data_IF_142308699517
#
_entry.id   IF_142308699517
#
_cell.length_a   1.000
_cell.length_b   1.000
_cell.length_c   1.000
_cell.angle_alpha   90.00
_cell.angle_beta   90.00
_cell.angle_gamma   90.00
#
_symmetry.space_group_name_H-M   'P 1'
#
loop_
_entity.id
_entity.type
_entity.pdbx_description
1 polymer ?
#
# COMPACT_ATOMS: atom_id res chain seq x y z
N UNK A 1 28.57 -14.21 -7.26
CA UNK A 1 28.07 -12.54 -7.54
C UNK A 1 26.96 -12.33 -7.28
N UNK A 2 26.65 -11.84 -6.58
CA UNK A 2 25.10 -11.11 -5.70
C UNK A 2 25.38 -10.07 -7.08
N UNK A 3 24.17 -10.12 -7.76
CA UNK A 3 23.48 -9.35 -8.93
C UNK A 3 22.74 -8.14 -7.39
N UNK A 4 23.45 -7.23 -7.31
CA UNK A 4 22.63 -5.74 -6.83
C UNK A 4 21.34 -5.72 -6.90
N UNK A 5 20.27 -6.12 -6.70
CA UNK A 5 18.94 -6.13 -7.16
C UNK A 5 18.18 -4.68 -6.65
N UNK A 6 18.58 -3.67 -7.00
CA UNK A 6 17.84 -2.48 -6.36
C UNK A 6 16.06 -2.96 -6.30
N UNK A 7 16.21 -2.16 -4.77
CA UNK A 7 15.12 -3.17 -4.38
C UNK A 7 13.66 -1.75 -4.61
N UNK A 8 12.70 -2.48 -5.03
CA UNK A 8 11.64 -1.74 -5.61
C UNK A 8 11.10 -0.54 -4.64
N UNK A 9 11.14 -0.87 -3.57
CA UNK A 9 10.99 0.56 -2.42
C UNK A 9 12.03 0.31 -1.59
N UNK A 10 12.40 1.68 -1.22
CA UNK A 10 13.34 1.52 -0.11
C UNK A 10 12.83 3.16 0.59
N UNK A 11 12.98 2.78 2.18
CA UNK A 11 13.04 3.80 3.01
C UNK A 11 14.38 3.68 3.45
N UNK A 12 15.23 4.70 3.92
CA UNK A 12 16.31 4.79 4.44
C UNK A 12 16.17 6.12 5.72
N UNK A 13 16.18 5.53 6.33
CA UNK A 13 16.64 6.46 8.02
C UNK A 13 15.29 7.69 7.60
N UNK A 14 13.98 7.51 7.62
CA UNK A 14 13.15 8.76 7.18
C UNK A 14 12.93 9.54 8.73
N UNK A 15 12.69 10.79 8.54
CA UNK A 15 12.44 11.40 9.59
C UNK A 15 11.00 12.55 9.03
N UNK A 16 9.93 12.96 9.76
CA UNK A 16 8.56 13.61 9.28
C UNK A 16 8.59 14.17 11.18
N UNK A 17 8.40 15.30 11.10
CA UNK A 17 7.83 16.09 12.33
C UNK A 17 6.33 16.93 11.45
N UNK A 18 5.15 16.86 12.29
CA UNK A 18 3.87 18.14 12.06
C UNK A 18 3.99 18.71 13.30
N UNK A 19 4.18 19.54 13.39
CA UNK A 19 4.08 21.32 14.36
C UNK A 19 4.58 21.14 15.72
N UNK A 20 6.01 19.99 15.72
CA UNK A 20 6.39 20.00 16.40
C UNK A 20 6.97 18.37 16.95
N UNK A 21 5.59 17.69 16.64
CA UNK A 21 5.33 16.23 16.71
C UNK A 21 6.25 15.45 15.89
N UNK A 22 7.30 14.61 16.27
CA UNK A 22 7.68 13.62 15.64
C UNK A 22 6.54 12.68 15.28
N UNK A 23 6.43 12.40 13.81
CA UNK A 23 5.73 11.02 13.43
C UNK A 23 6.00 10.17 12.47
N UNK A 24 7.31 9.84 12.53
CA UNK A 24 8.34 9.14 11.52
C UNK A 24 9.74 9.50 12.11
N UNK A 25 9.91 8.82 12.61
CA UNK A 25 11.82 8.77 13.23
C UNK A 25 12.88 7.56 12.83
N UNK A 26 13.62 7.69 12.08
CA UNK A 26 14.11 6.47 11.48
C UNK A 26 13.89 5.44 11.02
N UNK A 27 12.79 5.14 10.25
CA UNK A 27 12.28 4.79 9.15
C UNK A 27 12.74 4.07 8.50
N UNK A 28 13.26 2.72 8.30
CA UNK A 28 14.33 2.43 7.47
C UNK A 28 13.71 0.41 7.16
N UNK A 29 13.37 0.62 5.64
CA UNK A 29 13.05 -1.05 5.42
C UNK A 29 12.98 -1.00 4.02
N UNK A 30 12.75 -2.44 3.46
CA UNK A 30 13.35 -2.75 2.08
C UNK A 30 11.86 -3.34 1.95
N UNK A 31 11.36 -3.26 0.54
CA UNK A 31 10.20 -4.38 -0.23
C UNK A 31 10.74 -4.63 -0.94
N UNK A 32 11.14 -6.11 -1.30
CA UNK A 32 11.57 -6.66 -2.43
C UNK A 32 10.20 -7.31 -3.53
N UNK A 33 11.23 -7.48 -4.51
CA UNK A 33 9.80 -8.14 -6.27
C UNK A 33 8.97 -8.90 -6.05
N UNK A 34 7.86 -8.50 -6.38
CA UNK A 34 6.99 -10.48 -6.75
C UNK A 34 6.59 -10.80 -5.31
N UNK A 35 6.22 -9.57 -3.94
CA UNK A 35 6.28 -9.58 -2.92
C UNK A 35 5.23 -8.96 -2.34
N UNK A 36 4.51 -9.09 -1.24
CA UNK A 36 3.25 -8.42 -0.34
C UNK A 36 4.06 -8.00 1.35
N UNK A 37 4.37 -6.76 1.26
CA UNK A 37 4.66 -6.45 2.19
C UNK A 37 3.32 -5.86 3.17
N UNK A 38 3.10 -6.10 4.20
CA UNK A 38 2.61 -5.94 5.01
C UNK A 38 3.35 -4.50 6.19
N UNK A 39 2.57 -3.12 6.13
CA UNK A 39 2.89 -2.38 6.80
C UNK A 39 2.05 -1.95 8.13
N UNK A 40 2.64 -2.64 9.31
CA UNK A 40 1.59 -3.09 10.64
C UNK A 40 2.22 -1.81 11.71
N UNK A 41 0.96 -1.62 12.31
CA UNK A 41 1.29 -0.75 13.48
C UNK A 41 -0.31 0.28 13.46
N UNK A 42 -0.23 0.69 15.19
CA UNK A 42 -1.42 1.06 15.40
C UNK A 42 -2.30 2.68 14.74
N UNK A 43 -2.90 3.01 14.83
CA UNK A 43 -3.48 4.19 14.45
C UNK A 43 -2.62 5.46 14.59
N UNK A 44 -2.25 6.47 14.50
CA UNK A 44 -0.85 7.29 14.50
C UNK A 44 0.51 6.89 14.61
N UNK A 45 0.65 5.20 14.25
CA UNK A 45 2.63 5.18 14.11
C UNK A 45 3.13 5.30 13.34
N UNK A 46 2.59 6.45 11.96
CA UNK A 46 3.45 6.55 11.61
C UNK A 46 3.49 5.93 10.04
N UNK A 47 2.31 5.23 9.54
CA UNK A 47 2.07 4.32 8.04
C UNK A 47 1.85 5.46 7.04
N UNK A 48 0.54 5.93 7.30
CA UNK A 48 0.15 6.79 6.28
C UNK A 48 1.58 8.14 5.94
N UNK A 49 2.03 8.34 6.83
CA UNK A 49 2.95 9.39 6.95
C UNK A 49 3.90 9.07 6.11
N UNK A 50 4.72 7.82 6.20
CA UNK A 50 5.84 6.99 5.54
C UNK A 50 5.46 6.76 4.01
N UNK A 51 4.06 6.17 3.73
CA UNK A 51 3.22 5.59 2.65
C UNK A 51 3.67 7.20 1.57
N UNK A 52 3.19 8.39 2.05
CA UNK A 52 2.72 9.59 1.72
C UNK A 52 4.61 9.94 1.23
N UNK A 53 5.34 9.96 2.21
CA UNK A 53 6.60 10.33 1.95
C UNK A 53 7.75 9.33 0.49
N UNK A 54 6.89 7.89 0.44
CA UNK A 54 7.37 7.48 -0.24
C UNK A 54 6.85 7.45 -1.88
N UNK A 55 5.73 8.13 -2.31
CA UNK A 55 5.07 8.71 -2.95
C UNK A 55 5.11 10.25 -3.63
N UNK A 56 6.37 10.58 -2.43
CA UNK A 56 6.85 12.67 -2.64
C UNK A 56 5.63 13.03 -2.29
N UNK A 57 4.30 12.94 -1.71
CA UNK A 57 2.90 13.54 -1.34
C UNK A 57 3.27 14.25 0.36
N UNK A 58 4.54 13.97 0.43
CA UNK A 58 5.11 14.89 1.75
C UNK A 58 6.90 13.97 1.61
N UNK A 59 7.57 15.57 1.75
CA UNK A 59 9.03 15.56 1.84
C UNK A 59 9.39 15.27 3.16
N UNK A 60 10.31 14.17 3.49
CA UNK A 60 10.90 13.70 4.61
C UNK A 60 11.82 15.18 4.97
N UNK A 61 12.23 14.72 6.19
CA UNK A 61 12.63 16.34 6.55
C UNK A 61 14.04 15.65 6.93
N UNK A 62 14.50 14.07 6.93
CA UNK A 62 15.77 13.73 6.67
C UNK A 62 15.58 12.74 6.12
N UNK A 63 15.99 11.78 5.47
CA UNK A 63 16.38 10.17 5.10
C UNK A 63 16.28 10.39 3.33
N UNK A 64 15.99 9.38 2.81
CA UNK A 64 15.29 8.65 1.22
C UNK A 64 14.31 7.78 1.05
N UNK A 65 13.48 8.23 0.34
CA UNK A 65 12.45 7.71 0.55
C UNK A 65 12.21 7.36 -1.25
N UNK A 66 12.90 5.71 -1.87
CA UNK A 66 12.95 5.80 -2.57
C UNK A 66 12.34 4.52 -3.73
N UNK A 67 11.82 4.86 -4.91
CA UNK A 67 11.66 3.42 -5.73
C UNK A 67 12.37 3.45 -6.84
N UNK A 68 12.42 1.82 -7.03
CA UNK A 68 13.92 1.87 -7.73
C UNK A 68 15.06 2.58 -7.77
N UNK A 69 15.49 3.12 -6.35
CA UNK A 69 17.00 3.80 -6.36
C UNK A 69 16.30 5.21 -6.01
N UNK A 70 15.14 5.86 -6.65
CA UNK A 70 14.88 7.11 -7.07
C UNK A 70 13.78 7.69 -6.44
N UNK A 71 13.99 8.91 -5.97
CA UNK A 71 12.88 9.93 -5.29
C UNK A 71 11.15 9.39 -6.40
N UNK A 72 10.49 9.16 -5.83
CA UNK A 72 9.06 9.52 -6.59
C UNK A 72 8.71 10.36 -7.49
N UNK A 73 8.93 11.66 -7.46
CA UNK A 73 9.30 12.79 -7.96
C UNK A 73 10.06 13.04 -9.28
N UNK A 74 10.85 11.98 -9.24
CA UNK A 74 12.31 11.97 -10.24
C UNK A 74 11.70 10.59 -11.34
N UNK A 75 11.12 10.18 -11.30
CA UNK A 75 10.50 8.67 -12.49
C UNK A 75 9.56 9.28 -13.41
N UNK A 76 10.38 8.88 -14.53
CA UNK A 76 10.00 9.29 -16.11
C UNK A 76 8.38 9.24 -15.99
N UNK A 77 7.86 8.10 -15.64
CA UNK A 77 5.76 7.69 -15.55
C UNK A 77 5.64 7.51 -14.39
N UNK A 78 5.87 7.64 -13.74
CA UNK A 78 5.25 7.07 -11.69
C UNK A 78 3.87 6.94 -11.96
N UNK A 79 2.85 6.84 -12.78
CA UNK A 79 1.58 5.87 -12.78
C UNK A 79 1.57 5.03 -13.82
N UNK A 80 2.80 4.48 -14.46
CA UNK A 80 3.19 3.44 -14.99
C UNK A 80 4.09 2.30 -13.91
N UNK A 81 4.81 2.76 -13.74
CA UNK A 81 5.90 2.66 -11.90
C UNK A 81 5.22 2.29 -10.75
N UNK A 82 3.95 3.28 -10.24
CA UNK A 82 3.59 2.60 -9.02
C UNK A 82 1.54 2.95 -9.49
N UNK A 83 1.34 2.21 -8.81
CA UNK A 83 -0.04 2.67 -8.71
C UNK A 83 -0.43 2.59 -7.32
N UNK A 84 -0.98 3.80 -6.86
CA UNK A 84 -1.74 4.07 -5.69
C UNK A 84 -3.16 4.68 -4.81
N UNK A 85 -3.51 3.68 -3.85
CA UNK A 85 -5.06 3.72 -3.23
C UNK A 85 -4.40 4.66 -1.61
N UNK A 86 -4.62 5.23 -1.75
CA UNK A 86 -4.95 6.88 -0.23
C UNK A 86 -6.31 7.01 -0.16
N UNK A 87 -6.32 6.33 1.32
CA UNK A 87 -7.72 6.85 1.44
C UNK A 87 -8.93 6.20 0.40
N UNK A 88 -10.33 6.45 0.57
CA UNK A 88 -11.35 5.66 -0.07
C UNK A 88 -10.94 6.36 -1.71
N UNK A 89 -9.81 6.56 -2.12
CA UNK A 89 -9.80 6.70 -3.68
C UNK A 89 -10.54 8.24 -4.35
N UNK A 90 -10.78 9.20 -3.58
CA UNK A 90 -11.53 10.55 -3.88
C UNK A 90 -12.56 10.71 -4.92
N UNK A 91 -13.22 9.25 -5.26
CA UNK A 91 -14.18 9.32 -5.78
C UNK A 91 -15.43 10.47 -5.82
N UNK A 92 -15.31 10.99 -6.36
CA UNK A 92 -16.42 12.06 -6.23
C UNK A 92 -17.96 11.32 -6.53
N UNK A 93 -19.19 11.47 -5.64
CA UNK A 93 -20.57 10.92 -5.68
C UNK A 93 -21.28 11.16 -6.52
N UNK A 94 -21.23 12.50 -7.59
CA UNK A 94 -22.20 12.72 -8.69
C UNK A 94 -21.12 12.13 -10.34
N UNK A 95 -20.11 11.48 -9.75
CA UNK A 95 -19.43 10.38 -11.35
C UNK A 95 -19.64 9.22 -11.19
N UNK A 96 -19.67 8.81 -12.10
CA UNK A 96 -19.60 6.89 -12.56
C UNK A 96 -18.22 6.78 -12.31
N UNK A 97 -18.43 5.43 -12.01
CA UNK A 97 -16.99 4.74 -12.02
C UNK A 97 -15.99 5.11 -12.57
N UNK A 98 -16.45 4.66 -14.65
CA UNK A 98 -15.91 5.09 -15.86
C UNK A 98 -15.75 6.84 -15.62
N UNK A 99 -16.09 7.45 -15.73
CA UNK A 99 -16.40 8.91 -15.73
C UNK A 99 -14.42 8.92 -14.57
N UNK A 100 -14.80 9.01 -13.68
CA UNK A 100 -13.55 8.52 -12.69
C UNK A 100 -12.05 8.48 -13.59
N UNK A 101 -12.42 7.37 -14.28
CA UNK A 101 -11.17 6.55 -14.56
C UNK A 101 -10.88 7.42 -15.98
N UNK A 102 -11.98 7.47 -16.87
CA UNK A 102 -11.59 8.69 -17.96
C UNK A 102 -10.65 9.73 -17.45
N UNK A 103 -11.06 10.14 -16.61
CA UNK A 103 -10.24 11.36 -15.84
C UNK A 103 -8.70 11.26 -15.47
N UNK A 104 -8.66 10.10 -14.24
CA UNK A 104 -7.57 9.67 -14.33
C UNK A 104 -6.39 8.88 -15.20
N UNK A 105 -7.22 8.46 -16.00
CA UNK A 105 -6.64 8.06 -17.55
C UNK A 105 -5.70 9.35 -18.39
N UNK A 106 -6.72 10.20 -19.17
CA UNK A 106 -6.52 11.52 -19.32
C UNK A 106 -5.39 12.23 -18.72
N UNK A 107 -5.27 12.72 -17.34
CA UNK A 107 -4.32 13.07 -16.57
C UNK A 107 -3.14 12.33 -16.47
N UNK A 108 -2.94 10.91 -17.12
CA UNK A 108 -1.88 10.33 -16.73
C UNK A 108 -0.99 10.29 -18.37
N UNK A 109 -2.01 10.50 -19.10
CA UNK A 109 -1.88 9.79 -20.46
C UNK A 109 -1.56 8.35 -21.12
N UNK A 110 -2.72 7.53 -19.96
CA UNK A 110 -3.01 6.42 -20.69
C UNK A 110 -4.18 6.41 -21.77
N UNK A 111 -4.11 5.45 -22.52
CA UNK A 111 -5.10 5.19 -23.51
C UNK A 111 -6.51 4.66 -22.85
N UNK A 112 -7.50 5.57 -23.62
CA UNK A 112 -8.93 4.79 -22.98
C UNK A 112 -9.72 3.40 -23.23
N UNK A 113 -9.34 2.27 -23.87
CA UNK A 113 -9.62 1.02 -24.07
C UNK A 113 -8.54 0.56 -22.81
N UNK A 114 -8.07 1.12 -21.80
CA UNK A 114 -7.53 -0.04 -20.58
C UNK A 114 -8.27 0.54 -19.49
N UNK A 115 -9.38 1.29 -19.88
CA UNK A 115 -10.88 1.73 -18.67
C UNK A 115 -11.56 0.31 -18.86
N UNK A 116 -11.81 -0.27 -19.94
CA UNK A 116 -12.90 -1.22 -19.95
C UNK A 116 -12.25 -2.53 -20.00
N UNK A 117 -10.96 -3.31 -19.57
CA UNK A 117 -9.95 -3.75 -19.34
C UNK A 117 -9.81 -3.73 -17.76
N UNK A 118 -9.57 -2.43 -17.16
CA UNK A 118 -8.88 -2.78 -15.65
C UNK A 118 -10.74 -2.75 -15.03
N UNK A 119 -11.86 -2.38 -15.36
CA UNK A 119 -13.04 -2.45 -15.23
C UNK A 119 -13.52 -4.13 -14.79
N UNK A 120 -13.48 -4.39 -16.44
CA UNK A 120 -13.35 -6.25 -15.76
C UNK A 120 -12.24 -6.68 -15.02
N UNK A 121 -11.06 -6.23 -14.95
CA UNK A 121 -10.21 -6.73 -13.76
C UNK A 121 -10.83 -6.76 -12.51
N UNK A 122 -11.70 -5.52 -12.32
CA UNK A 122 -12.14 -5.52 -10.94
C UNK A 122 -13.47 -5.91 -10.70
N UNK A 123 -13.87 -6.54 -11.55
CA UNK A 123 -15.44 -6.71 -11.50
C UNK A 123 -16.45 -5.91 -11.74
N UNK A 124 -16.08 -4.95 -12.11
CA UNK A 124 -17.11 -3.53 -11.82
C UNK A 124 -17.58 -3.03 -13.44
N UNK A 125 -17.62 -4.15 -14.55
CA UNK A 125 -18.05 -3.56 -15.86
C UNK A 125 -19.78 -3.32 -15.66
N UNK A 126 -20.57 -4.21 -14.80
CA UNK A 126 -22.05 -3.69 -14.95
C UNK A 126 -22.10 -2.31 -14.37
N UNK A 127 -21.76 -1.44 -13.22
CA UNK A 127 -21.92 -1.13 -12.43
C UNK A 127 -21.25 0.25 -12.86
N UNK A 128 -20.03 0.05 -13.72
CA UNK A 128 -19.12 0.83 -14.33
C UNK A 128 -19.63 2.42 -14.71
N UNK A 129 -20.87 2.82 -15.09
CA UNK A 129 -22.24 3.82 -15.60
C UNK A 129 -22.85 4.33 -14.38
N UNK A 130 -23.01 3.84 -13.31
CA UNK A 130 -23.97 4.31 -12.14
C UNK A 130 -23.03 5.37 -11.48
N UNK A 131 -23.80 6.54 -10.86
CA UNK A 131 -23.31 7.41 -9.82
C UNK A 131 -22.54 6.63 -8.73
N UNK A 132 -21.92 6.98 -8.48
CA UNK A 132 -20.72 6.81 -6.74
C UNK A 132 -21.24 6.67 -5.64
N UNK A 133 -22.28 7.77 -5.92
CA UNK A 133 -22.63 8.15 -4.78
C UNK A 133 -23.73 6.63 -4.27
N UNK A 134 -24.14 6.08 -4.80
CA UNK A 134 -24.83 4.74 -4.90
C UNK A 134 -24.01 3.45 -4.76
N UNK A 135 -22.56 3.71 -4.98
CA UNK A 135 -21.95 2.62 -4.68
C UNK A 135 -21.66 2.19 -3.17
N UNK A 136 -21.81 0.90 -2.90
CA UNK A 136 -20.71 0.38 -1.73
C UNK A 136 -19.44 0.35 -1.11
N UNK A 137 -19.14 0.30 -0.27
CA UNK A 137 -17.85 0.64 0.12
C UNK A 137 -16.89 -0.22 -0.59
N UNK A 138 -17.50 -1.83 -0.73
CA UNK A 138 -16.42 -2.56 -1.68
C UNK A 138 -16.50 -2.19 -3.11
N UNK A 139 -17.18 -1.43 -3.72
CA UNK A 139 -17.46 -1.08 -5.21
C UNK A 139 -16.64 0.52 -5.37
N UNK A 140 -16.35 0.99 -4.06
CA UNK A 140 -15.44 2.19 -4.17
C UNK A 140 -14.56 1.77 -4.22
N UNK A 141 -13.79 1.07 -3.09
CA UNK A 141 -12.61 0.35 -2.95
C UNK A 141 -12.23 -0.29 -4.36
N UNK A 142 -13.19 -1.56 -5.17
CA UNK A 142 -12.59 -1.82 -6.60
C UNK A 142 -12.29 -1.06 -7.34
N UNK A 143 -13.30 0.03 -7.49
CA UNK A 143 -12.82 1.62 -8.40
C UNK A 143 -11.37 2.69 -8.02
N UNK A 144 -11.27 2.09 -6.70
CA UNK A 144 -9.87 2.79 -6.32
C UNK A 144 -8.56 1.82 -7.08
N UNK A 145 -9.17 0.69 -6.54
CA UNK A 145 -7.39 -0.55 -6.73
C UNK A 145 -7.42 -0.01 -8.94
N UNK A 146 -9.19 -0.12 -9.71
CA UNK A 146 -9.07 -0.31 -10.98
C UNK A 146 -8.30 1.42 -11.35
N UNK A 147 -8.06 2.18 -10.28
CA UNK A 147 -7.36 4.07 -10.82
C UNK A 147 -5.95 3.08 -10.45
N UNK A 148 -5.36 2.58 -9.53
CA UNK A 148 -4.14 2.01 -9.31
C UNK A 148 -3.75 1.52 -10.24
N UNK A 149 -4.52 0.36 -10.86
CA UNK A 149 -3.92 -0.42 -11.82
C UNK A 149 -3.72 0.26 -13.59
N UNK A 150 -4.47 1.38 -13.46
CA UNK A 150 -5.05 1.71 -14.83
C UNK A 150 -3.59 2.12 -15.93
N UNK A 151 -2.18 2.52 -15.29
CA UNK A 151 -1.36 2.65 -15.74
C UNK A 151 -0.16 1.22 -16.23
N UNK A 152 -0.79 -0.05 -15.72
CA UNK A 152 -0.16 -1.63 -15.89
C UNK A 152 1.42 -1.14 -14.59
N UNK A 153 0.66 -0.59 -13.39
CA UNK A 153 1.97 -0.54 -12.66
C UNK A 153 3.13 -1.82 -12.09
N UNK A 154 4.21 -1.51 -11.62
CA UNK A 154 4.97 -2.73 -11.24
C UNK A 154 5.11 -2.92 -9.77
N UNK A 155 4.37 -1.96 -8.89
CA UNK A 155 4.18 -1.50 -7.67
C UNK A 155 3.32 -0.94 -7.15
N UNK A 156 2.48 -1.70 -6.58
CA UNK A 156 1.05 -1.08 -5.91
C UNK A 156 1.86 -0.63 -4.27
N UNK A 157 1.03 0.65 -3.86
CA UNK A 157 1.22 0.74 -2.65
C UNK A 157 -0.47 1.35 -1.88
N UNK A 158 -0.88 0.74 -1.35
CA UNK A 158 -2.03 1.11 -0.64
C UNK A 158 -2.13 1.28 0.96
N UNK A 159 -3.01 2.41 1.27
CA UNK A 159 -3.19 2.78 2.64
C UNK A 159 -4.60 1.99 3.17
N UNK A 160 -4.26 1.23 4.11
CA UNK A 160 -5.80 0.56 4.71
C UNK A 160 -6.49 0.01 3.54
N UNK A 161 -6.02 -0.78 2.64
CA UNK A 161 -7.19 -0.84 1.20
C UNK A 161 -8.20 -1.90 1.79
N UNK A 162 -8.26 -2.93 2.98
CA UNK A 162 -8.78 -3.64 3.83
C UNK A 162 -10.09 -3.17 4.54
N UNK A 163 -9.89 -1.59 4.73
CA UNK A 163 -10.95 -0.59 5.92
C UNK A 163 -12.05 -0.83 5.52
N UNK A 164 -12.85 -1.59 6.21
CA UNK A 164 -15.08 -1.54 6.10
C UNK A 164 -15.07 -2.02 5.35
N UNK A 165 -14.41 -3.02 4.28
CA UNK A 165 -14.62 -4.75 3.66
C UNK A 165 -15.33 -5.12 4.46
N UNK A 166 -16.32 -5.63 4.14
CA UNK A 166 -16.98 -7.81 3.90
C UNK A 166 -16.02 -8.40 4.21
N UNK A 167 -16.31 -10.05 4.32
CA UNK A 167 -15.94 -10.90 4.11
C UNK A 167 -15.06 -11.41 2.52
N UNK A 168 -16.35 -11.02 1.71
CA UNK A 168 -16.35 -11.45 0.43
C UNK A 168 -15.56 -10.29 -0.36
N UNK A 169 -15.51 -8.66 -0.09
CA UNK A 169 -14.72 -7.15 -0.30
C UNK A 169 -13.31 -8.13 0.31
N UNK A 170 -12.75 -8.33 1.27
CA UNK A 170 -11.56 -9.11 1.64
C UNK A 170 -11.26 -9.98 0.88
N UNK A 171 -11.80 -11.37 0.49
CA UNK A 171 -11.48 -12.28 -0.40
C UNK A 171 -11.08 -12.16 -1.59
N UNK A 172 -11.70 -11.21 -2.10
CA UNK A 172 -11.54 -10.63 -3.29
C UNK A 172 -10.01 -10.05 -3.59
N UNK A 173 -9.85 -8.96 -2.60
CA UNK A 173 -8.88 -8.09 -2.79
C UNK A 173 -7.46 -8.99 -2.53
N UNK A 174 -7.77 -9.83 -1.59
CA UNK A 174 -6.57 -10.55 -1.28
C UNK A 174 -6.44 -11.60 -2.25
N UNK A 175 -7.33 -11.89 -3.33
CA UNK A 175 -7.01 -12.45 -4.33
C UNK A 175 -6.44 -11.81 -5.28
N UNK A 176 -6.77 -10.71 -5.48
CA UNK A 176 -6.09 -9.56 -6.25
C UNK A 176 -5.12 -9.27 -6.27
N UNK A 177 -4.52 -8.92 -4.72
CA UNK A 177 -3.15 -8.32 -4.71
C UNK A 177 -2.14 -9.87 -5.07
N UNK A 178 -2.85 -11.18 -4.26
CA UNK A 178 -1.69 -12.38 -4.58
C UNK A 178 -1.84 -12.49 -5.86
N UNK A 179 -2.44 -12.57 -6.73
CA UNK A 179 -2.62 -12.62 -8.37
C UNK A 179 -1.47 -11.58 -9.05
N UNK A 180 -1.67 -10.35 -8.41
CA UNK A 180 -0.31 -9.43 -9.29
C UNK A 180 1.16 -9.86 -8.29
N UNK A 181 1.08 -10.06 -7.56
CA UNK A 181 2.47 -10.34 -7.11
C UNK A 181 2.82 -11.21 -7.21
N UNK A 182 1.80 -12.66 -7.74
CA UNK A 182 2.23 -13.99 -8.28
C UNK A 182 3.30 -13.67 -10.22
N UNK A 183 2.84 -12.46 -10.72
CA UNK A 183 2.97 -11.80 -12.38
C UNK A 183 4.39 -11.35 -11.66
N UNK A 184 4.68 -11.10 -10.44
CA UNK A 184 5.66 -10.49 -10.17
C UNK A 184 5.97 -9.03 -9.94
N UNK A 185 4.56 -8.23 -9.84
CA UNK A 185 4.18 -7.21 -8.93
C UNK A 185 4.61 -7.19 -7.77
N UNK A 186 5.41 -6.23 -7.00
CA UNK A 186 5.79 -5.45 -5.69
C UNK A 186 3.93 -5.20 -4.98
N UNK A 187 3.93 -5.19 -3.61
CA UNK A 187 2.73 -5.06 -3.02
C UNK A 187 3.39 -4.62 -1.86
N UNK A 188 2.98 -2.92 -1.28
CA UNK A 188 3.09 -2.70 -0.23
C UNK A 188 1.98 -1.94 0.28
N UNK A 189 1.26 -2.64 1.18
CA UNK A 189 -0.16 -2.45 1.97
C UNK A 189 -0.06 -2.31 3.38
N UNK A 190 -0.44 -1.06 3.80
CA UNK A 190 -0.64 -0.76 5.90
C UNK A 190 -1.59 -1.29 5.80
N UNK A 191 -1.97 -1.82 7.31
CA UNK A 191 -3.08 -2.55 7.88
C UNK A 191 -2.92 -2.00 9.15
N UNK A 192 -3.84 -1.70 10.00
CA UNK A 192 -3.66 -1.94 11.83
C UNK A 192 -4.67 -3.30 11.86
N UNK A 193 -4.74 -4.19 11.18
CA UNK A 193 -5.43 -5.48 11.50
C UNK A 193 -4.36 -6.64 10.80
N UNK A 194 -4.34 -7.24 12.10
CA UNK A 194 -3.09 -8.27 11.70
C UNK A 194 -3.50 -9.27 11.10
N UNK A 195 -4.81 -9.86 11.06
CA UNK A 195 -5.57 -11.03 10.33
C UNK A 195 -5.34 -10.67 8.69
N UNK A 196 -5.61 -9.43 8.58
CA UNK A 196 -5.67 -8.71 7.08
C UNK A 196 -4.59 -9.18 6.10
N UNK A 197 -3.29 -8.88 7.24
CA UNK A 197 -2.03 -9.00 6.59
C UNK A 197 -1.57 -10.62 6.87
N UNK A 198 -1.96 -11.17 7.84
CA UNK A 198 -1.23 -12.81 8.33
C UNK A 198 -1.69 -13.66 6.91
N UNK A 199 -2.61 -13.29 6.07
CA UNK A 199 -3.43 -14.37 4.89
C UNK A 199 -2.90 -13.84 4.10
N UNK A 200 -2.01 -13.16 3.59
CA UNK A 200 -2.01 -12.27 2.57
C UNK A 200 -0.33 -11.87 2.27
N UNK A 201 0.52 -11.28 3.14
CA UNK A 201 1.71 -10.61 3.14
C UNK A 201 2.52 -12.38 3.12
N UNK A 202 4.01 -12.23 2.26
CA UNK A 202 4.95 -12.45 2.75
C UNK A 202 6.26 -11.85 3.60
N UNK A 203 5.69 -10.75 3.99
CA UNK A 203 6.98 -9.89 4.86
C UNK A 203 6.50 -8.70 5.22
N UNK A 204 6.50 -8.47 6.66
CA UNK A 204 5.62 -7.73 7.80
C UNK A 204 7.17 -6.69 7.83
N UNK A 205 6.48 -5.27 8.36
CA UNK A 205 7.35 -4.33 8.48
C UNK A 205 6.32 -3.33 9.64
N UNK A 206 6.58 -3.41 11.19
CA UNK A 206 5.86 -2.98 12.10
C UNK A 206 6.21 -1.72 12.34
N UNK A 207 5.67 -1.11 12.58
CA UNK A 207 5.91 0.80 13.13
C UNK A 207 5.67 1.17 14.35
N UNK A 208 5.56 1.20 15.42
CA UNK A 208 5.40 1.52 16.57
C UNK A 208 6.01 2.88 17.21
N UNK A 209 5.27 4.18 17.27
CA UNK A 209 5.56 5.11 17.75
C UNK A 209 6.56 6.11 16.84
N UNK A 210 6.42 5.75 15.57
CA UNK A 210 7.12 6.22 14.45
C UNK A 210 8.34 5.69 13.81
N UNK A 211 8.71 4.46 14.36
CA UNK A 211 9.93 4.03 14.14
C UNK A 211 9.55 2.16 13.84
N UNK A 212 10.49 1.40 12.95
CA UNK A 212 10.10 0.36 12.72
C UNK A 212 10.54 -0.52 13.96
N UNK A 213 9.82 -1.44 14.67
CA UNK A 213 9.57 -1.79 15.67
C UNK A 213 10.57 -3.26 15.15
N UNK A 214 10.03 -4.08 14.09
CA UNK A 214 10.67 -5.46 13.09
C UNK A 214 10.67 -5.05 12.07
N UNK A 215 11.02 -5.74 11.24
CA UNK A 215 11.00 -6.38 10.03
C UNK A 215 11.51 -7.69 9.66
N UNK A 216 10.44 -8.43 9.20
CA UNK A 216 11.02 -9.89 9.07
C UNK A 216 9.93 -10.46 7.72
N UNK A 217 10.20 -11.92 7.42
CA UNK A 217 9.40 -12.38 6.52
C UNK A 217 8.25 -13.27 7.73
N UNK A 218 7.24 -13.15 7.10
CA UNK A 218 5.81 -13.55 7.26
C UNK A 218 5.93 -15.02 8.71
N UNK A 219 7.06 -15.80 7.93
CA UNK A 219 7.17 -17.01 8.32
C UNK A 219 7.94 -16.95 9.19
N UNK A 220 8.83 -16.33 9.44
CA UNK A 220 9.75 -15.97 10.61
C UNK A 220 9.19 -15.32 11.72
N UNK A 221 8.26 -14.71 11.61
CA UNK A 221 7.71 -13.79 12.82
C UNK A 221 6.61 -14.97 13.45
N UNK A 222 5.49 -15.89 12.63
CA UNK A 222 5.01 -16.30 13.42
C UNK A 222 6.14 -17.77 13.53
N UNK A 223 7.20 -18.44 13.41
CA UNK A 223 7.55 -19.31 14.05
C UNK A 223 7.98 -18.51 15.13
N UNK A 224 8.19 -17.48 15.44
CA UNK A 224 9.30 -16.96 16.66
C UNK A 224 7.93 -16.79 18.26
N UNK A 225 6.54 -16.72 17.28
CA UNK A 225 5.71 -16.79 17.97
C UNK A 225 4.69 -18.20 18.28
N UNK A 226 4.95 -19.10 17.80
CA UNK A 226 4.09 -20.56 18.02
C UNK A 226 2.97 -20.16 16.48
N UNK A 227 2.93 -19.72 15.84
CA UNK A 227 1.87 -19.43 15.04
C UNK A 227 0.89 -18.02 15.01
N UNK A 228 1.21 -17.09 15.99
CA UNK A 228 0.72 -16.29 16.59
C UNK A 228 1.32 -14.95 15.96
N UNK A 229 0.39 -14.01 15.06
CA UNK A 229 1.64 -12.90 14.67
C UNK A 229 0.97 -11.56 15.88
N UNK A 230 -0.30 -11.66 16.57
CA UNK A 230 -0.62 -10.81 17.28
C UNK A 230 0.26 -11.08 18.44
N UNK A 231 0.59 -12.19 19.10
CA UNK A 231 1.28 -12.23 19.70
C UNK A 231 3.13 -11.94 19.94
N UNK A 232 3.55 -11.99 18.80
CA UNK A 232 5.12 -11.99 17.75
C UNK A 232 4.67 -9.91 17.80
N UNK A 233 3.43 -9.50 17.48
CA UNK A 233 3.71 -7.67 17.49
C UNK A 233 3.38 -7.13 19.29
N UNK A 234 2.87 -8.19 19.86
CA UNK A 234 2.80 -6.82 20.98
C UNK A 234 4.19 -7.51 21.39
N UNK A 235 5.17 -8.66 21.23
CA UNK A 235 6.12 -8.61 21.86
C UNK A 235 7.40 -7.80 21.48
N UNK A 236 7.06 -7.29 20.69
CA UNK A 236 7.91 -5.97 19.58
C UNK A 236 7.67 -4.95 20.24
N UNK A 237 5.94 -4.59 20.55
CA UNK A 237 5.67 -3.32 20.78
C UNK A 237 6.33 -2.81 22.41
N UNK A 238 5.68 -3.91 23.08
CA UNK A 238 6.41 -3.87 24.51
C UNK A 238 7.42 -3.69 24.82
N UNK A 239 8.44 -4.34 23.93
CA UNK A 239 9.74 -4.54 23.94
C UNK A 239 10.71 -3.12 23.41
N UNK A 240 10.36 -2.64 22.92
CA UNK A 240 10.15 -0.66 22.80
C UNK A 240 9.25 0.25 24.21
N UNK A 241 8.48 0.06 24.37
CA UNK A 241 7.68 0.50 25.25
C UNK A 241 8.77 0.62 26.96
N UNK A 242 9.53 -0.05 27.36
CA UNK A 242 10.44 -0.70 28.17
C UNK A 242 11.96 -0.27 27.92
N UNK A 243 11.93 0.98 26.51
CA UNK A 243 13.25 1.41 26.59
C UNK A 243 13.14 3.36 26.86
N UNK A 244 12.05 3.61 27.68
CA UNK A 244 12.00 5.47 27.45
C UNK A 244 12.54 5.51 28.94
#
# INVERSE_FOLDING_TARGET
METSHTPPIEARALRKSFRGRVRVDDVGFTVGSGRITGLLGPNGAGKTTTIRMLLGLAAPASGDALIYGRPYRDLEAPGRTVGAVLDSGGLHPSRSGRTHLRIVAARSGIPADRIDEVLAEVGMTADADRRAGGYSLGMRQRIALASALLGRPRILVLDEPANGLDPTGMHWLRQRLRAFADAGGTVLLSSHLLSDVQDIADDIVVIVDGSVAAASSLQDALAASNGDLEGFYLSVADGRAGVR
#
